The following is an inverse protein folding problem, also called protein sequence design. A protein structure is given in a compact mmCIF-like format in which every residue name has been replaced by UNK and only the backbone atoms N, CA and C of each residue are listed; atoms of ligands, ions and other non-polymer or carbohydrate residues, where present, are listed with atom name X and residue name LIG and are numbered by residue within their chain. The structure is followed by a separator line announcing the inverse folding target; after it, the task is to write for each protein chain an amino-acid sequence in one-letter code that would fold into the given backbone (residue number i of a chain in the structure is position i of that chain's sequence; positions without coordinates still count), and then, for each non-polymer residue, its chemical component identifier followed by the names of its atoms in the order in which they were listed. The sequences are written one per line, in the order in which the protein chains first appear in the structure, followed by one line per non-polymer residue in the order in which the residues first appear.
data_IF_943990394951
#
_entry.id   IF_943990394951
#
_cell.length_a   1.000
_cell.length_b   1.000
_cell.length_c   1.000
_cell.angle_alpha   90.00
_cell.angle_beta   90.00
_cell.angle_gamma   90.00
#
_symmetry.space_group_name_H-M   'P 1'
#
loop_
_entity.id
_entity.type
_entity.pdbx_description
1 polymer ?
#
# COMPACT_ATOMS: atom_id res chain seq x y z
N UNK A 1 4.77 13.54 5.36
CA UNK A 1 4.11 12.32 5.69
C UNK A 1 3.71 12.35 6.92
N UNK A 2 2.46 12.12 7.65
CA UNK A 2 1.88 11.69 8.65
C UNK A 2 1.56 10.22 8.91
N UNK A 3 2.20 9.32 10.41
CA UNK A 3 2.03 8.54 10.71
C UNK A 3 0.80 8.15 11.30
N UNK A 4 -0.30 7.20 11.29
CA UNK A 4 -1.15 6.48 11.99
C UNK A 4 -0.97 5.55 12.46
N UNK A 5 -1.38 4.76 13.45
CA UNK A 5 -1.85 3.82 13.82
C UNK A 5 -3.03 3.37 13.16
N UNK A 6 -3.01 2.40 12.24
CA UNK A 6 -4.54 1.65 11.67
C UNK A 6 -4.07 0.39 11.10
N UNK A 7 -5.33 -0.66 10.82
CA UNK A 7 -5.19 -1.64 10.24
C UNK A 7 -4.11 -2.50 11.11
N UNK A 8 -4.47 -2.72 12.45
CA UNK A 8 -3.46 -3.43 13.50
C UNK A 8 -1.80 -3.34 13.52
N UNK A 9 -1.38 -1.90 12.52
CA UNK A 9 0.04 -1.72 12.53
C UNK A 9 0.30 -0.04 12.12
N UNK A 10 1.14 0.14 11.42
CA UNK A 10 1.35 1.49 11.41
C UNK A 10 1.43 1.81 10.04
N UNK A 11 0.70 3.12 9.51
CA UNK A 11 0.23 3.51 8.13
C UNK A 11 0.95 5.18 8.03
N UNK A 12 1.80 5.25 6.77
CA UNK A 12 1.98 5.96 6.49
C UNK A 12 1.31 6.94 5.48
N UNK A 13 0.73 8.26 6.04
CA UNK A 13 -0.45 9.07 5.34
C UNK A 13 0.56 10.16 4.35
N UNK A 14 0.09 10.76 3.09
CA UNK A 14 0.68 11.80 2.60
C UNK A 14 -0.76 12.82 2.45
N UNK A 15 -0.23 13.90 2.51
CA UNK A 15 -2.02 14.47 2.88
C UNK A 15 -3.14 13.98 3.24
N UNK A 16 -2.87 13.40 4.24
CA UNK A 16 -4.21 12.87 4.99
C UNK A 16 -4.35 11.66 4.54
N UNK A 17 -4.19 11.05 3.23
CA UNK A 17 -4.30 9.80 2.67
C UNK A 17 -3.41 8.64 2.51
N UNK A 18 -3.85 7.54 3.23
CA UNK A 18 -2.68 6.40 3.23
C UNK A 18 -2.20 6.01 1.70
N UNK A 19 -0.72 6.14 1.77
CA UNK A 19 -0.16 5.74 1.11
C UNK A 19 0.57 4.37 0.78
N UNK A 20 1.31 3.89 2.39
CA UNK A 20 1.92 2.86 2.59
C UNK A 20 1.47 2.30 3.90
N UNK A 21 1.54 1.47 4.66
CA UNK A 21 1.67 0.60 5.60
C UNK A 21 2.52 -0.58 6.02
N UNK A 22 2.97 -0.99 7.09
CA UNK A 22 2.88 -1.91 7.71
C UNK A 22 1.99 -2.77 9.02
N UNK A 23 2.08 -4.28 8.52
CA UNK A 23 1.56 -4.71 9.69
C UNK A 23 1.92 -6.27 9.78
N UNK A 24 2.61 -6.86 11.33
CA UNK A 24 2.83 -7.87 10.58
C UNK A 24 4.56 -8.03 10.28
N UNK A 25 4.22 -8.85 9.00
CA UNK A 25 5.62 -8.75 8.09
C UNK A 25 5.13 -8.18 6.81
N UNK A 26 3.68 -8.07 6.39
CA UNK A 26 3.01 -7.04 5.25
C UNK A 26 3.36 -5.88 5.23
N UNK A 27 3.84 -5.75 3.97
CA UNK A 27 3.59 -4.05 3.70
C UNK A 27 2.03 -3.77 2.79
N UNK A 28 1.33 -2.94 3.46
CA UNK A 28 -0.29 -2.40 3.02
C UNK A 28 0.59 -1.06 1.97
N UNK A 29 -0.14 -1.35 0.45
CA UNK A 29 0.10 -0.17 -0.35
C UNK A 29 -1.18 0.02 -0.66
N UNK A 30 -1.45 1.56 -1.23
CA UNK A 30 -2.63 2.07 -1.75
C UNK A 30 -2.00 2.45 -3.13
N UNK A 31 -2.17 1.82 -4.35
CA UNK A 31 -1.30 1.94 -5.64
C UNK A 31 -2.50 3.37 -6.15
N UNK A 32 -4.01 3.10 -6.00
CA UNK A 32 -4.84 3.32 -6.51
C UNK A 32 -6.13 2.38 -7.38
N UNK A 33 -7.25 2.66 -7.72
CA UNK A 33 -8.04 2.08 -8.43
C UNK A 33 -7.69 1.35 -9.81
N UNK A 34 -6.92 2.66 -10.91
CA UNK A 34 -6.59 2.12 -11.79
C UNK A 34 -4.86 1.01 -11.65
N UNK A 35 -4.28 0.97 -11.04
CA UNK A 35 -3.31 0.39 -10.67
C UNK A 35 -3.54 -0.74 -9.29
N UNK A 36 -4.84 -1.03 -9.23
CA UNK A 36 -4.81 -1.91 -8.78
C UNK A 36 -4.51 -3.65 -9.51
N UNK A 37 -4.95 -4.01 -10.44
CA UNK A 37 -5.01 -4.67 -10.99
C UNK A 37 -3.75 -4.99 -11.37
N UNK A 38 -2.68 -4.36 -11.91
CA UNK A 38 -1.92 -4.24 -12.10
C UNK A 38 -0.35 -4.66 -11.16
N UNK A 39 -1.31 -3.92 -9.85
CA UNK A 39 -0.40 -4.61 -8.62
C UNK A 39 -0.90 -5.88 -8.16
N UNK A 40 -2.04 -6.50 -8.52
CA UNK A 40 -2.38 -7.99 -7.83
C UNK A 40 -2.21 -8.78 -9.10
N UNK A 41 -1.04 -8.67 -10.22
CA UNK A 41 -0.21 -9.24 -10.84
C UNK A 41 1.19 -9.18 -10.68
N UNK A 42 1.84 -8.46 -9.68
CA UNK A 42 3.06 -8.45 -8.97
C UNK A 42 3.51 -9.69 -8.56
N UNK A 43 4.11 -10.20 -8.36
CA UNK A 43 4.17 -11.77 -7.49
C UNK A 43 4.28 -11.15 -5.64
N UNK A 44 3.79 -11.53 -4.80
CA UNK A 44 3.96 -11.27 -3.80
C UNK A 44 2.80 -10.71 -3.41
N UNK A 45 1.72 -10.09 -4.12
CA UNK A 45 0.68 -8.96 -4.00
C UNK A 45 -0.50 -9.72 -3.62
N UNK A 46 -1.04 -9.27 -2.68
CA UNK A 46 -2.81 -10.04 -2.76
C UNK A 46 -3.45 -8.86 -2.58
N UNK A 47 -5.11 -8.88 -2.94
CA UNK A 47 -5.96 -8.32 -2.19
C UNK A 47 -5.78 -7.51 -0.48
N UNK A 48 -6.13 -6.66 -0.40
CA UNK A 48 -6.17 -5.96 1.39
C UNK A 48 -7.38 -6.65 1.73
N UNK A 49 -7.55 -7.67 2.91
CA UNK A 49 -8.69 -8.18 3.17
C UNK A 49 -8.76 -8.30 4.86
N UNK A 50 -8.34 -6.80 5.03
CA UNK A 50 -8.01 -6.74 6.48
C UNK A 50 -9.26 -6.80 7.62
N UNK A 51 -10.72 -6.43 6.94
CA UNK A 51 -11.81 -6.67 7.50
C UNK A 51 -12.98 -7.73 7.14
N UNK A 52 -12.27 -8.97 6.66
CA UNK A 52 -13.03 -10.11 5.92
C UNK A 52 -13.34 -9.67 4.19
N UNK A 53 -13.43 -8.47 4.00
CA UNK A 53 -13.98 -7.98 2.50
C UNK A 53 -12.56 -7.51 2.37
N UNK A 54 -12.31 -7.52 0.95
CA UNK A 54 -10.88 -7.11 0.26
C UNK A 54 -11.69 -5.28 0.17
N UNK A 55 -10.25 -4.51 0.63
CA UNK A 55 -10.49 -3.46 0.35
C UNK A 55 -10.39 -2.91 -0.73
N UNK A 56 -11.14 -2.50 -1.90
CA UNK A 56 -10.53 -2.09 -3.04
C UNK A 56 -9.30 -0.75 -3.31
N UNK A 57 -8.44 -0.77 -4.25
CA UNK A 57 -7.06 0.05 -4.26
C UNK A 57 -6.15 -0.54 -2.90
N UNK A 58 -6.46 -1.51 -2.78
CA UNK A 58 -5.30 -1.70 -1.00
C UNK A 58 -4.63 -3.26 -1.54
N UNK A 59 -3.54 -3.41 -1.88
CA UNK A 59 -3.00 -4.27 -1.74
C UNK A 59 -2.08 -4.72 -0.35
N UNK A 60 -1.97 -6.39 0.21
CA UNK A 60 -0.90 -6.87 1.02
C UNK A 60 0.38 -6.71 0.23
N UNK A 61 1.55 -7.01 0.44
CA UNK A 61 2.76 -7.46 -0.21
C UNK A 61 3.63 -7.95 1.17
N UNK A 62 3.96 -9.28 0.64
CA UNK A 62 4.07 -10.22 1.33
C UNK A 62 5.92 -9.72 1.77
N UNK A 63 6.44 -10.46 2.68
CA UNK A 63 8.17 -9.47 2.53
C UNK A 63 9.15 -10.35 1.64
N UNK A 64 8.98 -11.23 0.88
CA UNK A 64 9.21 -11.68 -0.28
C UNK A 64 9.16 -10.55 -1.44
N UNK A 65 7.98 -10.21 -1.57
CA UNK A 65 8.28 -8.70 -2.50
C UNK A 65 8.34 -7.54 -2.18
N UNK A 66 9.02 -7.79 -0.92
CA UNK A 66 9.85 -6.41 -0.84
C UNK A 66 11.08 -6.51 -0.06
N UNK A 67 11.53 -7.63 -0.07
CA UNK A 67 13.13 -8.29 0.39
C UNK A 67 14.05 -7.72 -0.48
N UNK A 68 13.94 -6.58 -1.06
CA UNK A 68 15.05 -6.04 -1.54
C UNK A 68 14.82 -4.09 -1.71
N UNK A 69 16.12 -3.11 -1.22
CA UNK A 69 15.29 -1.57 -1.18
C UNK A 69 14.75 -1.36 -2.48
N UNK A 70 14.88 -1.70 -3.78
CA UNK A 70 14.60 -1.27 -4.85
C UNK A 70 13.33 -1.91 -4.78
N UNK A 71 12.75 -2.94 -4.16
CA UNK A 71 11.32 -3.36 -4.86
C UNK A 71 10.60 -2.54 -3.48
N UNK A 72 10.79 -2.29 -2.58
CA UNK A 72 10.55 -1.67 -1.68
C UNK A 72 10.25 -0.53 -1.72
N UNK A 73 10.99 0.25 -2.37
CA UNK A 73 11.36 1.58 -2.81
C UNK A 73 9.98 2.27 -4.39
N UNK A 74 9.85 0.79 -5.00
CA UNK A 74 8.71 0.96 -6.14
C UNK A 74 7.33 0.88 -5.51
N UNK A 75 7.30 -0.36 -4.52
CA UNK A 75 5.91 -0.22 -3.51
C UNK A 75 5.73 0.88 -2.84
N UNK A 76 6.04 1.79 -2.37
CA UNK A 76 6.38 3.09 -1.47
C UNK A 76 6.10 4.48 -2.25
N UNK A 77 6.75 4.07 -3.65
CA UNK A 77 6.57 4.96 -5.20
C UNK A 77 5.41 5.03 -5.08
N UNK A 78 4.68 3.69 -5.62
CA UNK A 78 3.50 3.35 -6.10
C UNK A 78 2.20 4.28 -4.97
N UNK A 79 2.45 3.44 -3.78
CA UNK A 79 1.57 4.13 -2.90
C UNK A 79 1.29 5.91 -2.50
N UNK A 80 2.51 6.77 -2.54
CA UNK A 80 2.72 7.67 -2.35
C UNK A 80 2.67 8.56 -3.82
N UNK A 81 2.81 8.09 -4.82
CA UNK A 81 2.29 9.04 -5.77
C UNK A 81 0.34 8.84 -5.93
N UNK A 82 -0.10 7.82 -5.78
CA UNK A 82 -1.06 8.17 -5.89
C UNK A 82 -1.79 9.19 -4.65
N UNK A 83 -1.62 8.87 -3.28
CA UNK A 83 -1.69 10.03 -2.42
C UNK A 83 -1.88 11.19 -3.00
N UNK A 84 -0.38 11.34 -3.51
CA UNK A 84 -0.36 12.57 -3.83
C UNK A 84 -1.05 13.44 -5.28
N UNK A 85 -1.56 12.26 -5.62
CA UNK A 85 -2.43 13.17 -6.81
C UNK A 85 -4.03 13.21 -6.08
N UNK A 86 -4.41 13.03 -4.98
CA UNK A 86 -5.26 12.94 -4.73
C UNK A 86 -5.46 14.66 -3.64
N UNK A 87 -4.10 15.11 -3.13
CA UNK A 87 -4.15 16.11 -2.80
C UNK A 87 -4.26 17.22 -4.27
N UNK A 88 -4.14 17.18 -5.04
CA UNK A 88 -4.07 17.94 -6.45
C UNK A 88 -5.18 18.41 -6.90
N UNK A 89 -6.66 18.23 -6.16
CA UNK A 89 -7.84 18.23 -5.73
C UNK A 89 -8.40 18.68 -5.16
#
# INVERSE_FOLDING_TARGET
YTEKKMFGGACFLVGGNMAVGVTGSDLMVRPGPEKFEDALTRPHARPMDFTGHPMKGFVFVEAEGIATDSSLADWVERGASFSKSLLAK
#
